data_IF_913986182974
#
_entry.id   IF_913986182974
#
_cell.length_a   1.000
_cell.length_b   1.000
_cell.length_c   1.000
_cell.angle_alpha   90.00
_cell.angle_beta   90.00
_cell.angle_gamma   90.00
#
_symmetry.space_group_name_H-M   'P 1'
#
loop_
_entity.id
_entity.type
_entity.pdbx_description
1 polymer ?
#
# COMPACT_ATOMS: atom_id res chain seq x y z
N UNK A 1 7.52 -12.51 3.00
CA UNK A 1 7.03 -11.67 1.79
C UNK A 1 6.03 -12.86 0.93
N UNK A 2 6.30 -13.99 1.43
CA UNK A 2 5.17 -15.19 0.99
C UNK A 2 3.76 -14.54 1.54
N UNK A 3 3.22 -14.83 2.77
CA UNK A 3 2.50 -14.12 3.37
C UNK A 3 2.20 -13.19 3.34
N UNK A 4 2.23 -12.19 3.23
CA UNK A 4 1.85 -10.89 2.34
C UNK A 4 1.30 -11.17 1.18
N UNK A 5 1.78 -11.79 0.22
CA UNK A 5 1.59 -12.08 -1.34
C UNK A 5 0.09 -13.02 -1.39
N UNK A 6 0.20 -14.07 -0.43
CA UNK A 6 -1.04 -14.65 -0.28
C UNK A 6 -1.94 -14.14 0.48
N UNK A 7 -1.78 -13.24 1.70
CA UNK A 7 -3.20 -12.85 1.91
C UNK A 7 -3.50 -11.57 1.29
N UNK A 8 -3.28 -10.61 0.94
CA UNK A 8 -3.48 -9.49 -0.37
C UNK A 8 -4.32 -10.26 -1.26
N UNK A 9 -3.82 -11.68 -1.89
CA UNK A 9 -4.75 -12.39 -2.96
C UNK A 9 -6.10 -12.82 -1.95
N UNK A 10 -5.64 -13.49 -1.10
CA UNK A 10 -6.84 -13.89 -0.18
C UNK A 10 -8.43 -12.95 0.10
N UNK A 11 -7.90 -12.18 0.49
CA UNK A 11 -8.51 -11.06 1.31
C UNK A 11 -9.06 -10.26 -0.10
N UNK A 12 -8.65 -10.28 -1.05
CA UNK A 12 -9.73 -9.79 -1.98
C UNK A 12 -10.23 -10.33 -2.82
N UNK A 13 -10.62 -11.66 -2.82
CA UNK A 13 -10.98 -13.10 -3.23
C UNK A 13 -12.26 -12.87 -2.70
N UNK A 14 -12.18 -12.40 -1.26
CA UNK A 14 -13.70 -12.95 -0.20
C UNK A 14 -14.38 -11.61 -0.41
N UNK A 15 -13.76 -10.91 -0.97
CA UNK A 15 -14.21 -9.38 -1.19
C UNK A 15 -14.52 -8.66 0.61
N UNK A 16 -14.76 -7.37 0.49
CA UNK A 16 -15.16 -6.75 1.67
C UNK A 16 -16.67 -6.62 2.07
N UNK A 17 -17.75 -7.28 2.33
CA UNK A 17 -18.81 -7.32 2.97
C UNK A 17 -19.83 -7.42 1.52
N UNK A 18 -19.27 -7.99 0.26
CA UNK A 18 -19.68 -7.21 -1.00
C UNK A 18 -19.44 -6.06 -1.69
N UNK A 19 -18.60 -5.57 -0.85
CA UNK A 19 -17.47 -4.38 -1.55
C UNK A 19 -16.16 -4.97 -2.52
N UNK A 20 -15.64 -4.14 -3.02
CA UNK A 20 -14.43 -4.41 -3.87
C UNK A 20 -13.46 -4.08 -2.59
N UNK A 21 -12.42 -4.95 -2.31
CA UNK A 21 -10.98 -4.69 -1.63
C UNK A 21 -10.02 -3.38 -2.02
N UNK A 22 -10.07 -3.74 -3.11
CA UNK A 22 -9.00 -2.53 -3.60
C UNK A 22 -9.78 -1.31 -4.40
N UNK A 23 -9.08 -0.47 -4.40
CA UNK A 23 -9.65 0.88 -5.03
C UNK A 23 -8.32 1.83 -5.55
N UNK A 24 -9.11 3.06 -6.42
CA UNK A 24 -7.92 4.25 -6.99
C UNK A 24 -8.37 5.34 -6.70
N UNK A 25 -7.96 6.08 -6.77
CA UNK A 25 -7.97 7.79 -6.46
C UNK A 25 -8.96 7.79 -8.02
N UNK A 26 -9.46 8.34 -9.13
CA UNK A 26 -10.33 8.93 -10.02
C UNK A 26 -9.94 10.26 -9.80
N UNK A 27 -9.19 10.99 -11.18
CA UNK A 27 -9.01 12.17 -11.54
C UNK A 27 -8.24 12.68 -10.05
N UNK A 28 -7.41 11.81 -9.47
CA UNK A 28 -6.13 12.37 -9.17
C UNK A 28 -5.43 13.63 -8.45
N UNK A 29 -5.40 14.11 -9.75
CA UNK A 29 -4.49 15.57 -10.03
C UNK A 29 -5.76 16.27 -9.73
N UNK A 30 -7.11 16.43 -9.44
CA UNK A 30 -8.10 17.22 -9.95
C UNK A 30 -8.92 17.20 -8.15
N UNK A 31 -8.78 18.11 -7.44
CA UNK A 31 -8.93 18.20 -5.98
C UNK A 31 -10.68 18.07 -5.96
N UNK A 32 -10.83 18.71 -7.36
CA UNK A 32 -12.73 18.86 -6.96
C UNK A 32 -13.34 17.96 -7.88
N UNK A 33 -12.73 17.04 -8.31
CA UNK A 33 -13.54 15.64 -8.75
C UNK A 33 -12.74 14.28 -8.25
N UNK A 34 -11.79 14.39 -7.03
CA UNK A 34 -10.81 13.11 -6.58
C UNK A 34 -11.76 12.03 -6.10
N UNK A 35 -12.24 11.27 -6.36
CA UNK A 35 -12.83 10.73 -5.67
C UNK A 35 -12.16 9.19 -5.90
N UNK A 36 -12.82 8.38 -4.91
CA UNK A 36 -12.36 6.95 -4.25
C UNK A 36 -13.04 5.87 -4.81
N UNK A 37 -12.66 5.37 -6.19
CA UNK A 37 -13.23 4.33 -6.78
C UNK A 37 -12.56 3.15 -6.82
N UNK A 38 -14.30 1.70 -6.65
CA UNK A 38 -13.91 0.60 -6.54
C UNK A 38 -12.54 0.26 -7.53
N UNK A 39 -12.10 -1.03 -7.67
CA UNK A 39 -11.16 -1.66 -8.15
C UNK A 39 -11.14 -3.25 -8.29
N UNK A 40 -11.21 -4.01 -9.39
CA UNK A 40 -11.33 -5.48 -9.65
C UNK A 40 -9.97 -6.14 -9.34
N UNK A 41 -9.49 -6.97 -8.81
CA UNK A 41 -8.36 -8.06 -8.95
C UNK A 41 -8.67 -9.03 -9.28
N UNK A 42 -9.94 -9.28 -10.13
CA UNK A 42 -10.33 -10.80 -10.77
C UNK A 42 -9.15 -11.53 -11.33
N UNK A 43 -8.48 -11.08 -12.61
CA UNK A 43 -7.38 -11.30 -12.54
C UNK A 43 -5.59 -10.50 -12.63
N UNK A 44 -5.39 -10.45 -11.02
CA UNK A 44 -4.25 -9.31 -10.78
C UNK A 44 -3.34 -9.19 -11.31
N UNK A 45 -2.78 -10.52 -12.18
CA UNK A 45 -1.35 -10.68 -12.84
C UNK A 45 -0.88 -9.70 -14.14
N UNK A 46 0.32 -9.03 -14.46
CA UNK A 46 1.09 -9.05 -13.24
C UNK A 46 1.11 -7.58 -12.19
N UNK A 47 1.18 -7.46 -11.29
CA UNK A 47 1.18 -6.75 -10.20
C UNK A 47 2.33 -6.35 -9.73
N UNK A 48 2.46 -5.32 -9.21
CA UNK A 48 3.33 -4.68 -8.43
C UNK A 48 3.15 -3.70 -7.16
N UNK A 49 3.18 -5.14 -5.65
CA UNK A 49 3.11 -4.91 -4.68
C UNK A 49 4.02 -3.45 -4.36
N UNK A 50 4.07 -2.70 -3.51
CA UNK A 50 4.81 -1.70 -2.87
C UNK A 50 4.35 -1.56 -1.30
N UNK A 51 5.07 -2.47 -0.86
CA UNK A 51 5.15 -2.94 0.80
C UNK A 51 5.42 -1.96 1.40
N UNK A 52 4.90 -0.48 2.41
CA UNK A 52 5.19 0.09 3.27
C UNK A 52 5.30 0.00 4.31
N UNK A 53 6.73 -0.23 5.47
CA UNK A 53 6.29 -0.35 6.81
C UNK A 53 7.49 0.86 7.20
N UNK A 54 8.30 0.27 8.11
CA UNK A 54 9.24 1.00 8.28
C UNK A 54 10.43 1.01 7.77
N UNK A 55 10.79 0.30 6.47
CA UNK A 55 11.27 0.72 5.04
C UNK A 55 10.25 0.22 3.90
N UNK A 56 10.66 0.46 2.81
CA UNK A 56 9.68 -0.25 1.51
C UNK A 56 10.43 -1.51 0.78
N UNK A 57 9.55 -2.28 0.17
CA UNK A 57 10.02 -3.40 -0.13
C UNK A 57 8.84 -3.36 -1.47
N UNK A 58 9.71 -4.03 -2.53
CA UNK A 58 8.48 -3.66 -3.99
C UNK A 58 8.66 -5.19 -4.43
N UNK A 59 7.72 -6.04 -4.74
CA UNK A 59 7.89 -7.29 -5.51
C UNK A 59 7.01 -6.91 -6.59
N UNK A 60 7.55 -7.71 -7.64
CA UNK A 60 6.82 -8.35 -8.98
C UNK A 60 6.29 -9.58 -8.79
N UNK A 61 4.66 -9.60 -8.86
CA UNK A 61 3.82 -10.52 -8.67
C UNK A 61 3.72 -10.96 -9.92
N UNK A 62 4.12 -12.37 -10.84
CA UNK A 62 3.70 -12.51 -12.06
C UNK A 62 2.27 -13.37 -12.25
N UNK A 63 2.36 -14.35 -10.70
CA UNK A 63 1.15 -15.59 -10.62
C UNK A 63 1.59 -15.52 -8.94
N UNK A 64 0.43 -16.32 -8.34
CA UNK A 64 0.04 -16.55 -7.16
C UNK A 64 1.46 -16.93 -6.34
N UNK A 65 2.12 -18.40 -7.27
CA UNK A 65 3.50 -18.81 -6.45
C UNK A 65 4.92 -18.18 -7.42
N UNK A 66 4.77 -17.15 -8.48
CA UNK A 66 5.96 -16.72 -9.07
C UNK A 66 5.81 -15.03 -8.35
N UNK A 67 6.38 -14.94 -8.01
CA UNK A 67 7.20 -13.47 -7.78
C UNK A 67 8.01 -12.91 -6.84
N UNK A 68 8.96 -12.03 -7.10
CA UNK A 68 10.03 -11.42 -7.17
C UNK A 68 10.33 -10.36 -5.84
N UNK A 69 11.41 -10.19 -4.66
CA UNK A 69 11.30 -8.64 -4.57
C UNK A 69 12.38 -8.12 -5.58
N UNK A 70 12.20 -7.38 -6.25
CA UNK A 70 12.68 -6.67 -7.03
C UNK A 70 13.38 -5.15 -6.62
N UNK A 71 13.16 -4.45 -5.49
CA UNK A 71 13.87 -3.69 -5.22
C UNK A 71 13.48 -3.49 -3.95
N UNK A 72 13.53 -2.40 -3.36
CA UNK A 72 13.52 -1.51 -1.65
C UNK A 72 13.96 -0.36 -1.43
N UNK A 73 13.49 0.50 -0.63
CA UNK A 73 14.27 1.23 -0.10
C UNK A 73 14.28 1.51 1.57
N UNK A 74 15.16 1.99 2.03
CA UNK A 74 15.59 2.47 4.24
C UNK A 74 14.67 3.51 4.15
N UNK A 75 14.31 4.38 3.08
CA UNK A 75 13.46 5.49 3.14
C UNK A 75 11.84 5.49 3.19
N UNK A 76 11.43 5.16 4.51
CA UNK A 76 10.13 4.30 4.23
C UNK A 76 9.09 5.67 5.66
N UNK A 77 8.13 4.90 5.87
CA UNK A 77 7.39 4.93 7.51
C UNK A 77 8.41 5.31 8.41
N UNK A 78 8.73 4.61 8.82
CA UNK A 78 10.24 4.75 10.14
C UNK A 78 10.85 6.14 9.99
N UNK A 79 11.39 6.13 8.60
CA UNK A 79 12.20 7.49 8.37
C UNK A 79 11.43 8.80 8.37
N UNK A 80 10.08 8.68 8.11
CA UNK A 80 8.82 10.21 8.06
C UNK A 80 8.71 10.11 9.32
N UNK A 81 8.26 9.06 10.37
CA UNK A 81 8.05 8.77 11.69
C UNK A 81 9.45 10.15 12.44
N UNK A 82 10.43 9.06 12.09
CA UNK A 82 11.74 9.06 13.05
C UNK A 82 12.02 10.28 12.94
N UNK A 83 12.38 11.23 11.93
CA UNK A 83 12.41 12.68 11.38
C UNK A 83 10.77 13.62 11.67
N UNK A 84 10.37 13.35 11.55
CA UNK A 84 8.95 14.07 12.64
C UNK A 84 9.50 14.37 13.68
N UNK A 85 9.42 13.16 14.44
CA UNK A 85 9.54 13.41 16.06
C UNK A 85 10.85 13.99 16.14
N UNK A 86 12.13 13.84 15.37
CA UNK A 86 13.41 14.91 15.82
C UNK A 86 13.15 16.49 15.36
N UNK A 87 12.22 16.53 14.77
CA UNK A 87 12.00 18.17 13.80
C UNK A 87 10.94 18.62 14.55
N UNK A 88 10.39 18.21 14.77
CA UNK A 88 8.89 18.35 15.66
C UNK A 88 8.65 17.93 16.71
N UNK A 89 8.73 16.95 17.82
CA UNK A 89 9.19 16.36 19.08
C UNK A 89 7.21 15.36 19.17
N UNK A 90 6.79 15.32 17.79
CA UNK A 90 5.82 14.56 17.82
C UNK A 90 6.35 13.06 18.90
N UNK A 91 5.38 12.57 19.61
CA UNK A 91 5.47 11.50 20.08
C UNK A 91 4.40 10.16 19.95
N UNK A 92 3.74 10.54 18.60
CA UNK A 92 2.93 9.49 17.74
C UNK A 92 2.45 9.79 16.44
N UNK A 93 2.41 8.65 16.01
CA UNK A 93 2.06 8.38 14.01
C UNK A 93 1.16 9.74 13.72
N UNK A 94 0.11 9.36 14.20
CA UNK A 94 -1.16 10.47 14.23
C UNK A 94 -0.98 11.48 14.43
N UNK A 95 -0.25 12.54 15.62
CA UNK A 95 0.42 13.51 15.97
C UNK A 95 1.00 13.95 14.34
N UNK A 96 1.74 13.02 14.10
CA UNK A 96 2.66 13.77 12.61
C UNK A 96 2.05 13.48 11.29
N UNK A 97 1.02 13.07 11.77
CA UNK A 97 -0.39 13.40 10.08
C UNK A 97 -0.77 14.55 10.64
N UNK A 98 -0.88 14.88 11.35
CA UNK A 98 -2.06 16.10 12.03
C UNK A 98 -1.51 17.37 11.83
N UNK A 99 -0.16 17.58 12.01
CA UNK A 99 1.14 19.18 11.96
C UNK A 99 0.68 19.35 10.53
#
# INVERSE_FOLDING_TARGET
LDCLVKGLLYIDSISFNGQAECYYFENSSHPERCQKMPFNLDDPYPLLVVNIGSGVSILAVHSKDCYKRVCGTSLGGGTFLGLCSLLTGCESFEEALEM
#
